data_IF_862141044973
#
_entry.id   IF_862141044973
#
_cell.length_a   1.000
_cell.length_b   1.000
_cell.length_c   1.000
_cell.angle_alpha   90.00
_cell.angle_beta   90.00
_cell.angle_gamma   90.00
#
_symmetry.space_group_name_H-M   'P 1'
#
loop_
_entity.id
_entity.type
_entity.pdbx_description
1 polymer ?
#
# COMPACT_ATOMS: atom_id res chain seq x y z
N UNK A 1 -2.40 13.42 -7.65
CA UNK A 1 -3.25 14.28 -6.44
C UNK A 1 -2.29 15.57 -5.83
N UNK A 2 -1.30 15.65 -6.04
CA UNK A 2 -0.26 16.82 -5.73
C UNK A 2 -0.68 18.29 -6.57
N UNK A 3 -1.27 17.87 -7.72
CA UNK A 3 -1.43 18.92 -8.94
C UNK A 3 -2.92 19.57 -8.26
N UNK A 4 -3.58 18.51 -7.98
CA UNK A 4 -4.85 18.86 -7.17
C UNK A 4 -5.05 19.88 -5.63
N UNK A 5 -3.80 19.90 -5.41
CA UNK A 5 -3.50 20.41 -3.99
C UNK A 5 -3.58 19.18 -2.60
N UNK A 6 -3.44 18.29 -3.14
CA UNK A 6 -3.31 17.13 -2.20
C UNK A 6 -2.17 16.65 -1.71
N UNK A 7 -2.12 16.18 -0.20
CA UNK A 7 -0.45 16.03 0.26
C UNK A 7 -0.58 14.47 0.59
N UNK A 8 0.15 13.27 0.21
CA UNK A 8 0.33 12.33 0.34
C UNK A 8 0.64 11.81 2.23
N UNK A 9 -0.14 11.08 2.31
CA UNK A 9 0.21 10.53 4.10
C UNK A 9 0.53 8.90 4.12
N UNK A 10 1.53 8.57 4.79
CA UNK A 10 2.15 7.25 4.99
C UNK A 10 0.99 6.35 5.51
N UNK A 11 1.18 5.32 4.98
CA UNK A 11 0.22 4.27 6.13
C UNK A 11 0.87 3.74 7.15
N UNK A 12 0.63 3.83 8.63
CA UNK A 12 1.10 3.14 9.82
C UNK A 12 1.69 1.60 9.81
N UNK A 13 2.80 1.13 10.65
CA UNK A 13 3.00 0.15 10.45
C UNK A 13 1.80 -0.99 10.70
N UNK A 14 0.92 -0.75 11.72
CA UNK A 14 0.17 -1.44 12.25
C UNK A 14 -1.27 -1.56 10.80
N UNK A 15 -1.60 -0.98 9.98
CA UNK A 15 -1.98 -0.99 8.81
C UNK A 15 -1.04 -1.62 7.76
N UNK A 16 0.06 -1.95 7.71
CA UNK A 16 1.22 -2.42 6.64
C UNK A 16 0.65 -4.26 7.32
N UNK A 17 0.77 -4.00 8.65
CA UNK A 17 0.75 -5.50 9.15
C UNK A 17 -0.34 -5.90 8.87
N UNK A 18 -1.71 -5.88 9.02
CA UNK A 18 -3.02 -6.33 9.22
C UNK A 18 -2.83 -6.28 7.45
N UNK A 19 -2.68 -5.50 6.74
CA UNK A 19 -2.56 -5.96 4.99
C UNK A 19 -1.63 -7.25 5.14
N UNK A 20 -0.68 -7.19 5.76
CA UNK A 20 0.74 -8.82 5.37
C UNK A 20 -0.49 -9.68 5.50
N UNK A 21 -0.84 -9.88 7.10
CA UNK A 21 -1.94 -10.64 7.59
C UNK A 21 -2.62 -11.12 6.48
N UNK A 22 -4.22 -10.67 6.11
CA UNK A 22 -4.79 -11.05 5.49
C UNK A 22 -4.47 -11.23 3.80
N UNK A 23 -3.14 -10.71 3.41
CA UNK A 23 -2.23 -11.57 2.20
C UNK A 23 -2.02 -12.98 2.83
N UNK A 24 -1.33 -13.07 3.53
CA UNK A 24 -1.19 -14.54 3.85
C UNK A 24 -2.10 -15.36 4.27
N UNK A 25 -2.93 -15.10 4.63
CA UNK A 25 -4.67 -15.98 4.51
C UNK A 25 -5.11 -16.20 2.96
N UNK A 26 -4.69 -15.84 2.12
CA UNK A 26 -5.71 -15.44 0.71
C UNK A 26 -4.66 -16.46 -0.39
N UNK A 27 -3.44 -16.68 -0.53
CA UNK A 27 -2.55 -17.45 -1.61
C UNK A 27 -1.57 -17.48 -0.87
N UNK A 28 -0.22 -18.35 -1.47
CA UNK A 28 0.71 -18.02 -1.94
C UNK A 28 0.82 -17.55 -3.22
N UNK A 29 1.62 -16.31 -2.73
CA UNK A 29 1.94 -15.75 -4.37
C UNK A 29 1.76 -13.72 -4.43
N UNK A 30 0.81 -13.22 -3.36
CA UNK A 30 0.84 -12.24 -2.85
C UNK A 30 2.05 -11.86 -1.85
N UNK A 31 2.74 -10.60 -2.07
CA UNK A 31 3.64 -9.62 -1.73
C UNK A 31 3.47 -8.21 -1.24
N UNK A 32 3.56 -7.53 -0.50
CA UNK A 32 3.00 -6.28 0.10
C UNK A 32 5.30 -5.47 0.07
N UNK A 33 5.01 -4.13 -0.89
CA UNK A 33 6.08 -3.52 -0.63
C UNK A 33 5.62 -2.31 0.00
N UNK A 34 6.44 -1.48 1.09
CA UNK A 34 6.21 -0.37 1.72
C UNK A 34 7.13 0.45 1.00
N UNK A 35 6.71 1.87 0.57
CA UNK A 35 6.99 2.91 -0.43
C UNK A 35 7.02 3.85 0.69
N UNK A 36 7.45 5.39 0.92
CA UNK A 36 7.23 6.86 1.65
C UNK A 36 6.21 6.52 1.73
N UNK A 37 4.96 6.58 0.89
CA UNK A 37 3.56 7.18 0.87
C UNK A 37 2.84 6.36 0.43
N UNK A 38 2.97 4.92 0.46
CA UNK A 38 2.04 4.41 -0.44
C UNK A 38 2.52 3.06 -0.17
N UNK A 39 1.94 2.16 -0.29
CA UNK A 39 2.04 0.28 -0.02
C UNK A 39 1.82 -0.06 -1.76
N UNK A 40 2.30 -1.23 -1.67
CA UNK A 40 2.35 -2.02 -3.18
C UNK A 40 1.66 -3.56 -3.43
N UNK A 41 0.78 -4.16 -3.70
CA UNK A 41 0.17 -5.65 -3.62
C UNK A 41 1.53 -5.82 -4.88
N UNK A 42 1.88 -6.65 -4.72
CA UNK A 42 2.42 -7.53 -5.85
C UNK A 42 1.86 -9.05 -5.89
N UNK A 43 1.62 -9.72 -7.17
CA UNK A 43 1.44 -11.42 -7.37
C UNK A 43 2.53 -11.69 -8.20
N UNK A 44 3.23 -12.45 -7.51
CA UNK A 44 4.48 -13.51 -7.81
C UNK A 44 5.47 -12.46 -8.07
N UNK A 45 5.65 -11.38 -7.27
CA UNK A 45 6.55 -10.40 -7.14
C UNK A 45 6.52 -9.12 -8.44
N UNK A 46 5.38 -9.29 -10.03
CA UNK A 46 5.06 -7.95 -9.89
C UNK A 46 4.03 -6.92 -9.63
N UNK A 47 3.97 -6.16 -9.20
CA UNK A 47 3.34 -4.42 -8.74
C UNK A 47 1.85 -4.89 -9.74
N UNK A 48 0.84 -4.96 -8.73
CA UNK A 48 -0.31 -5.25 -9.52
C UNK A 48 -1.96 -4.60 -8.64
N UNK A 49 -1.38 -3.43 -7.32
CA UNK A 49 -2.31 -3.09 -6.69
C UNK A 49 -1.18 -2.01 -6.19
N UNK A 50 -2.07 -0.21 -6.44
CA UNK A 50 -1.58 0.83 -5.78
C UNK A 50 -2.32 1.15 -4.66
N UNK A 51 -2.24 1.45 -3.33
CA UNK A 51 -3.01 2.32 -2.37
C UNK A 51 -2.20 3.19 -2.30
N UNK A 52 -2.59 4.43 -1.87
CA UNK A 52 -1.99 5.41 -1.82
C UNK A 52 -3.46 6.81 -0.91
N UNK A 53 -2.94 7.14 0.20
CA UNK A 53 -3.78 8.19 0.96
C UNK A 53 -3.38 9.49 0.92
N UNK A 54 -4.51 10.24 1.00
CA UNK A 54 -4.69 11.71 1.00
C UNK A 54 -4.90 12.47 1.62
N UNK A 55 -4.49 13.44 1.99
CA UNK A 55 -5.06 15.05 2.53
C UNK A 55 -5.23 16.35 1.73
N UNK A 56 -6.29 17.27 2.11
CA UNK A 56 -6.23 18.27 1.42
C UNK A 56 -5.27 18.84 1.97
N UNK A 57 -4.37 20.00 1.39
CA UNK A 57 -3.08 20.67 1.55
C UNK A 57 -3.40 21.88 2.17
#
# INVERSE_FOLDING_TARGET
MRNANFQGIGFGEECVGEVKAMLDEHAAGWGLKKEDECIVLTWKGHNVVFASAWLPA
#
